data_IF_944495580551
#
_entry.id   IF_944495580551
#
_cell.length_a   1.000
_cell.length_b   1.000
_cell.length_c   1.000
_cell.angle_alpha   90.00
_cell.angle_beta   90.00
_cell.angle_gamma   90.00
#
_symmetry.space_group_name_H-M   'P 1'
#
loop_
_entity.id
_entity.type
_entity.pdbx_description
1 polymer ?
#
# COMPACT_ATOMS: atom_id res chain seq x y z
N UNK A 1 -6.13 4.67 -17.90
CA UNK A 1 -5.03 4.68 -19.01
C UNK A 1 -3.95 4.56 -18.22
N UNK A 2 -3.29 3.23 -18.33
CA UNK A 2 -1.84 2.43 -17.98
C UNK A 2 -0.60 3.41 -17.98
N UNK A 3 0.30 2.79 -16.41
CA UNK A 3 1.54 3.82 -16.46
C UNK A 3 2.41 3.12 -17.15
N UNK A 4 3.18 3.48 -17.96
CA UNK A 4 4.37 2.67 -18.99
C UNK A 4 4.89 2.34 -18.22
N UNK A 5 5.61 1.24 -18.42
CA UNK A 5 6.60 0.10 -17.65
C UNK A 5 7.73 0.03 -18.59
N UNK A 6 8.66 -0.68 -18.57
CA UNK A 6 9.83 -1.06 -19.10
C UNK A 6 9.62 -2.46 -19.69
N UNK A 7 9.29 -3.06 -21.23
CA UNK A 7 8.66 -4.57 -21.26
C UNK A 7 10.00 -5.63 -20.89
N UNK A 8 9.55 -6.31 -20.77
CA UNK A 8 10.26 -7.40 -20.16
C UNK A 8 11.22 -7.79 -21.32
N UNK A 9 10.86 -8.16 -22.24
CA UNK A 9 11.41 -8.11 -23.84
C UNK A 9 12.79 -7.35 -23.97
N UNK A 10 12.56 -6.08 -23.41
CA UNK A 10 13.56 -5.25 -23.55
C UNK A 10 14.48 -5.08 -22.10
N UNK A 11 14.38 -6.36 -21.42
CA UNK A 11 15.38 -6.19 -20.04
C UNK A 11 16.23 -7.47 -20.57
N UNK A 12 17.58 -7.27 -20.87
CA UNK A 12 18.43 -8.59 -20.65
C UNK A 12 18.57 -9.35 -19.56
N UNK A 13 17.98 -10.84 -20.38
CA UNK A 13 17.98 -12.11 -19.75
C UNK A 13 18.80 -12.37 -18.38
N UNK A 14 19.87 -12.21 -18.30
CA UNK A 14 20.75 -12.44 -17.15
C UNK A 14 20.45 -11.53 -15.77
N UNK A 15 19.64 -10.14 -16.26
CA UNK A 15 19.27 -8.94 -15.01
C UNK A 15 17.79 -9.49 -14.72
N UNK A 16 16.65 -10.04 -15.34
CA UNK A 16 15.46 -10.70 -15.40
C UNK A 16 15.18 -10.68 -13.51
N UNK A 17 15.76 -11.98 -13.37
CA UNK A 17 16.00 -12.58 -11.90
C UNK A 17 15.93 -11.55 -11.25
N UNK A 18 17.26 -10.87 -11.41
CA UNK A 18 17.15 -9.98 -9.79
C UNK A 18 16.61 -8.45 -10.04
N UNK A 19 15.54 -8.45 -11.16
CA UNK A 19 14.56 -7.17 -11.07
C UNK A 19 13.60 -8.01 -10.51
N UNK A 20 13.03 -9.06 -10.60
CA UNK A 20 11.84 -10.04 -10.37
C UNK A 20 11.77 -10.34 -8.28
N UNK A 21 13.16 -10.59 -8.21
CA UNK A 21 13.35 -10.88 -6.93
C UNK A 21 13.85 -9.87 -5.86
N UNK A 22 14.14 -8.44 -6.45
CA UNK A 22 14.38 -7.23 -5.76
C UNK A 22 13.57 -6.81 -4.42
N UNK A 23 13.41 -7.65 -3.11
CA UNK A 23 12.65 -7.44 -2.35
C UNK A 23 11.20 -7.72 -2.50
N UNK A 24 11.09 -8.64 -2.79
CA UNK A 24 9.87 -9.64 -3.41
C UNK A 24 9.20 -10.36 -2.43
N UNK A 25 9.90 -10.91 -1.10
CA UNK A 25 9.64 -10.88 0.39
C UNK A 25 8.70 -9.91 0.73
N UNK A 26 9.37 -8.83 0.85
CA UNK A 26 8.96 -7.54 0.87
C UNK A 26 7.23 -7.47 0.14
N UNK A 27 7.19 -7.24 -0.92
CA UNK A 27 5.99 -7.15 -1.70
C UNK A 27 5.27 -8.81 -1.44
N UNK A 28 5.39 -9.91 -1.09
CA UNK A 28 4.68 -10.82 -1.18
C UNK A 28 3.95 -10.61 0.32
N UNK A 29 4.50 -10.39 1.35
CA UNK A 29 3.99 -9.47 3.05
C UNK A 29 2.78 -8.64 2.78
N UNK A 30 3.25 -7.66 2.21
CA UNK A 30 2.34 -6.79 1.77
C UNK A 30 0.77 -7.39 0.69
N UNK A 31 1.21 -7.74 0.24
CA UNK A 31 -0.10 -9.02 -0.69
C UNK A 31 -0.59 -10.13 -0.13
N UNK A 32 0.28 -10.22 0.41
CA UNK A 32 -1.04 -11.48 2.12
C UNK A 32 -1.49 -10.40 2.96
N UNK A 33 -0.71 -9.84 3.23
CA UNK A 33 -1.64 -8.49 4.40
C UNK A 33 -2.77 -7.73 3.48
N UNK A 34 -2.44 -7.60 2.82
CA UNK A 34 -3.72 -6.50 1.73
C UNK A 34 -5.11 -8.05 1.15
N UNK A 35 -4.18 -9.41 1.58
CA UNK A 35 -5.37 -10.18 1.24
C UNK A 35 -6.48 -10.85 2.52
N UNK A 36 -5.50 -10.77 3.23
CA UNK A 36 -6.25 -10.91 4.43
C UNK A 36 -6.98 -10.41 5.73
N UNK A 37 -6.79 -9.01 5.15
CA UNK A 37 -6.85 -7.97 6.05
C UNK A 37 -8.02 -6.73 5.03
N UNK A 38 -8.90 -6.51 5.60
CA UNK A 38 -10.17 -5.92 5.71
C UNK A 38 -9.03 -4.14 5.04
N UNK A 39 -8.92 -3.47 6.16
CA UNK A 39 -7.42 -2.66 6.11
C UNK A 39 -6.39 -2.59 6.19
N UNK A 40 -5.80 -2.24 5.54
CA UNK A 40 -4.12 -2.15 5.37
C UNK A 40 -3.35 -0.99 5.19
N UNK A 41 -2.73 -0.56 6.15
CA UNK A 41 -1.69 0.55 6.15
C UNK A 41 -0.17 0.34 5.93
N UNK A 42 0.16 0.61 5.15
CA UNK A 42 1.62 0.35 4.82
C UNK A 42 2.17 1.62 4.83
N UNK A 43 3.83 2.04 5.94
CA UNK A 43 4.00 3.51 5.66
C UNK A 43 5.60 3.18 6.70
N UNK A 44 6.01 3.73 7.23
CA UNK A 44 7.37 3.92 7.72
C UNK A 44 7.47 4.84 8.90
N UNK A 45 8.12 4.64 9.65
CA UNK A 45 8.62 5.39 10.99
C UNK A 45 8.90 7.08 10.42
N UNK A 46 8.87 7.64 11.74
CA UNK A 46 9.64 9.05 11.65
C UNK A 46 8.45 9.91 10.25
N UNK A 47 7.74 9.56 9.65
CA UNK A 47 6.39 9.86 8.64
C UNK A 47 5.68 10.04 9.42
N UNK A 48 4.94 11.65 9.24
CA UNK A 48 3.77 12.37 10.00
C UNK A 48 2.74 11.62 9.25
N UNK A 49 2.52 10.93 8.23
CA UNK A 49 1.09 10.74 7.16
C UNK A 49 0.39 9.49 7.45
N UNK A 50 1.41 8.78 7.83
CA UNK A 50 0.88 6.82 8.60
C UNK A 50 0.56 7.30 9.51
N UNK A 51 0.93 7.73 10.54
CA UNK A 51 0.20 8.23 11.81
C UNK A 51 -0.88 9.26 11.69
N UNK A 52 -1.35 10.15 10.79
CA UNK A 52 -2.92 10.67 10.15
C UNK A 52 -4.00 9.47 9.98
N UNK A 53 -2.96 8.70 8.88
CA UNK A 53 -3.98 7.92 8.43
C UNK A 53 -4.58 6.74 9.46
N UNK A 54 -3.61 6.18 10.44
CA UNK A 54 -3.85 5.53 11.15
C UNK A 54 -4.94 6.16 12.67
N UNK A 55 -4.92 7.74 12.92
CA UNK A 55 -5.26 8.48 13.76
C UNK A 55 -7.20 8.28 12.96
N UNK A 56 -6.91 8.60 11.90
CA UNK A 56 -8.28 8.69 11.46
C UNK A 56 -9.30 7.20 11.24
N UNK A 57 -8.62 6.25 11.15
CA UNK A 57 -8.92 5.06 11.14
C UNK A 57 -9.60 4.63 12.64
N UNK A 58 -8.77 4.87 13.58
CA UNK A 58 -8.49 4.86 15.19
C UNK A 58 -10.21 5.67 15.71
N UNK A 59 -10.27 7.00 15.10
CA UNK A 59 -11.31 7.99 15.93
C UNK A 59 -12.89 6.86 14.80
N UNK A 60 -12.55 6.30 13.81
CA UNK A 60 -13.75 5.65 13.07
C UNK A 60 -13.87 4.28 14.00
N UNK A 61 -13.59 4.01 14.60
CA UNK A 61 -13.76 2.76 15.60
C UNK A 61 -13.00 1.47 14.16
N UNK A 62 -12.51 1.58 13.05
CA UNK A 62 -12.00 0.67 12.14
C UNK A 62 -10.86 -0.37 12.45
N UNK A 63 -11.00 -1.04 12.36
CA UNK A 63 -9.89 -1.75 12.73
C UNK A 63 -8.83 -2.06 11.12
N UNK A 64 -7.46 -1.98 11.24
CA UNK A 64 -6.25 -2.12 10.29
C UNK A 64 -5.30 -3.02 11.19
N UNK A 65 -4.49 -3.49 9.95
CA UNK A 65 -3.17 -3.99 10.01
C UNK A 65 -2.20 -2.77 9.51
N UNK A 66 -1.29 -2.69 10.31
CA UNK A 66 0.11 -1.47 10.24
C UNK A 66 0.94 -2.16 9.68
N UNK A 67 1.73 -2.33 8.77
CA UNK A 67 2.77 -2.54 8.49
C UNK A 67 3.72 -1.65 8.19
N UNK A 68 5.34 -1.31 8.66
CA UNK A 68 6.04 -0.51 8.82
C UNK A 68 7.16 -1.07 8.09
N UNK A 69 8.12 -0.09 7.36
CA UNK A 69 9.22 -0.41 6.44
C UNK A 69 10.10 0.59 6.82
N UNK A 70 11.01 0.52 7.81
CA UNK A 70 12.35 1.29 8.19
C UNK A 70 11.89 2.70 8.40
N UNK A 71 12.63 3.64 8.01
CA UNK A 71 12.77 4.74 8.71
C UNK A 71 13.30 5.77 7.04
N UNK A 72 13.56 7.25 7.80
CA UNK A 72 14.44 8.15 6.62
C UNK A 72 15.33 7.18 6.84
N UNK A 73 16.19 6.68 7.38
CA UNK A 73 17.54 6.40 7.66
C UNK A 73 17.92 5.13 7.02
N UNK A 74 16.70 4.03 6.89
CA UNK A 74 17.33 2.76 6.63
C UNK A 74 15.41 2.25 5.65
N UNK A 75 15.97 0.84 5.18
CA UNK A 75 14.93 0.27 4.08
C UNK A 75 14.22 1.05 3.54
N UNK A 76 14.78 2.24 2.81
CA UNK A 76 14.33 2.77 1.62
C UNK A 76 14.39 1.99 0.22
N UNK A 77 15.46 0.61 0.45
CA UNK A 77 15.42 -0.37 -1.15
C UNK A 77 13.78 -1.35 -0.87
N UNK A 78 13.42 -1.38 0.57
CA UNK A 78 11.96 -2.27 0.67
C UNK A 78 10.81 -1.41 0.33
N UNK A 79 10.73 0.03 0.45
CA UNK A 79 9.92 0.40 0.58
C UNK A 79 9.73 1.17 -1.31
N UNK A 80 10.72 0.98 -1.91
CA UNK A 80 11.11 1.33 -3.67
C UNK A 80 10.31 0.23 -3.99
N UNK A 81 10.58 -0.78 -3.74
CA UNK A 81 9.83 -2.23 -4.19
C UNK A 81 8.27 -1.93 -4.20
N UNK A 82 8.06 -1.54 -3.06
CA UNK A 82 6.22 -1.60 -3.13
C UNK A 82 5.87 -0.63 -3.96
N UNK A 83 6.47 0.69 -3.81
CA UNK A 83 6.77 1.77 -4.85
C UNK A 83 5.97 1.61 -6.25
N UNK A 84 7.18 0.74 -6.65
CA UNK A 84 7.34 -0.04 -8.17
C UNK A 84 6.07 -1.08 -8.73
N UNK A 85 6.12 -1.91 -7.59
CA UNK A 85 4.86 -2.90 -7.40
C UNK A 85 3.09 -1.62 -7.33
N UNK A 86 3.16 -1.01 -6.49
CA UNK A 86 1.72 -0.40 -6.37
C UNK A 86 1.43 0.28 -7.50
N UNK A 87 2.74 0.91 -8.15
CA UNK A 87 2.79 1.79 -9.25
C UNK A 87 2.55 3.98 -8.28
N UNK A 88 2.57 3.64 -7.24
CA UNK A 88 1.81 4.78 -5.80
C UNK A 88 3.42 5.25 -5.64
N UNK A 89 3.69 6.61 -5.24
CA UNK A 89 4.31 7.24 -5.09
C UNK A 89 4.84 7.88 -3.55
N UNK A 90 4.03 7.65 -2.60
CA UNK A 90 4.27 8.85 -1.66
C UNK A 90 3.58 7.22 -0.58
N UNK A 91 3.91 7.89 0.93
CA UNK A 91 3.58 6.87 2.11
C UNK A 91 2.32 7.80 2.76
N UNK A 92 1.09 7.32 3.79
CA UNK A 92 1.22 5.70 3.54
C UNK A 92 0.89 5.05 2.26
N UNK A 93 0.32 3.70 2.20
CA UNK A 93 -0.06 3.50 1.12
C UNK A 93 -1.58 2.45 1.65
N UNK A 94 -2.52 2.89 1.13
CA UNK A 94 -3.75 2.16 2.21
C UNK A 94 -4.59 1.73 1.10
N UNK A 95 -4.93 0.39 1.76
CA UNK A 95 -5.84 -0.33 0.91
C UNK A 95 -7.00 -0.63 1.77
N UNK A 96 -8.20 -0.75 1.08
CA UNK A 96 -9.47 -1.53 1.60
C UNK A 96 -9.54 -2.50 1.00
N UNK A 97 -10.61 -3.91 1.23
CA UNK A 97 -10.58 -4.77 0.52
C UNK A 97 -10.28 -5.21 -0.57
N UNK A 98 -8.67 -5.35 -0.36
CA UNK A 98 -7.78 -5.65 -1.60
C UNK A 98 -7.07 -4.44 -3.05
N UNK A 99 -8.20 -3.30 -2.51
CA UNK A 99 -7.51 -1.89 -3.35
C UNK A 99 -7.00 -0.95 -2.57
N UNK A 100 -6.03 -0.86 -4.04
CA UNK A 100 -5.46 0.47 -3.18
C UNK A 100 -6.21 1.71 -3.22
N UNK A 101 -6.22 2.71 -2.06
CA UNK A 101 -7.26 3.73 -1.97
C UNK A 101 -6.14 5.13 -2.02
N UNK A 102 -5.36 4.96 -2.07
CA UNK A 102 -4.36 6.31 -2.01
C UNK A 102 -3.33 6.14 -1.01
N UNK A 103 -3.36 7.54 -0.67
CA UNK A 103 -2.68 7.56 0.93
C UNK A 103 -3.77 8.52 1.85
N UNK A 104 -3.10 9.44 2.89
CA UNK A 104 -3.72 9.85 4.01
C UNK A 104 -4.92 11.05 3.71
N UNK A 105 -4.43 11.77 2.55
CA UNK A 105 -5.24 12.43 2.48
C UNK A 105 -6.21 12.11 1.55
N UNK A 106 -5.86 11.27 0.64
CA UNK A 106 -7.00 10.40 -0.18
C UNK A 106 -8.37 9.65 0.65
N UNK A 107 -7.84 9.09 1.75
CA UNK A 107 -8.36 8.25 2.90
C UNK A 107 -9.18 9.56 3.64
N UNK A 108 -8.67 10.36 3.96
CA UNK A 108 -9.61 11.57 4.44
C UNK A 108 -10.88 12.03 3.60
N UNK A 109 -10.38 12.14 2.23
CA UNK A 109 -11.18 12.57 1.24
C UNK A 109 -12.46 11.63 1.10
N UNK A 110 -12.19 10.13 1.29
CA UNK A 110 -13.40 9.27 1.14
C UNK A 110 -14.08 8.96 2.42
N UNK A 111 -13.52 9.41 3.92
CA UNK A 111 -14.14 9.54 4.94
C UNK A 111 -15.13 10.72 4.97
N UNK A 112 -14.79 12.05 4.59
CA UNK A 112 -15.34 13.41 3.86
C UNK A 112 -16.82 12.94 3.63
N UNK A 113 -16.52 12.81 2.03
CA UNK A 113 -17.68 12.31 1.57
C UNK A 113 -18.74 10.95 1.62
N UNK A 114 -18.04 10.32 2.78
CA UNK A 114 -19.40 8.92 3.30
C UNK A 114 -18.24 7.76 2.22
N UNK A 115 -17.96 7.87 0.97
CA UNK A 115 -17.83 6.78 0.61
C UNK A 115 -16.45 5.50 0.94
N UNK A 116 -16.01 5.91 2.59
CA UNK A 116 -15.10 4.98 3.07
C UNK A 116 -16.00 3.93 3.65
N UNK A 117 -16.96 4.82 4.33
CA UNK A 117 -18.29 3.78 4.68
C UNK A 117 -18.83 2.59 3.91
N UNK A 118 -18.70 2.61 2.80
CA UNK A 118 -19.05 2.22 1.43
C UNK A 118 -17.88 1.07 1.39
N UNK A 119 -16.95 1.31 0.97
CA UNK A 119 -16.05 0.78 0.81
C UNK A 119 -15.42 -0.43 1.77
N UNK A 120 -15.78 -0.02 3.27
CA UNK A 120 -15.82 -0.95 4.36
C UNK A 120 -17.13 -1.57 4.60
N UNK A 121 -17.90 -1.68 3.56
CA UNK A 121 -19.20 -2.51 3.71
C UNK A 121 -18.67 -4.05 3.78
N UNK A 122 -19.39 -4.60 4.42
CA UNK A 122 -19.45 -6.25 3.85
C UNK A 122 -20.04 -6.20 2.25
N UNK A 123 -19.27 -7.03 1.68
CA UNK A 123 -19.55 -6.91 0.19
C UNK A 123 -20.97 -8.45 0.45
N UNK A 124 -21.90 -8.45 -0.29
CA UNK A 124 -22.73 -8.84 -0.11
C UNK A 124 -22.39 -9.97 -1.32
N UNK A 125 -22.20 -11.12 -1.05
CA UNK A 125 -22.02 -12.65 -1.79
C UNK A 125 -23.07 -12.22 -2.61
N UNK A 126 -23.24 -12.37 -3.61
CA UNK A 126 -24.31 -12.76 -4.70
C UNK A 126 -24.19 -14.56 -4.85
#
# INVERSE_FOLDING_TARGET
MSRPVLEETRIHPSIRGRIADNHADTVKAVQAAVASNKVVVVGMAMNPFPRKARKLLDGLGTPYLYLEYGSYLSQWRRRLALKMWSGWSTLPMVFVNGTLIGGAQDLQRLVDSGEFTALVAPKIAG
#
